data_IF_910143932069
#
_entry.id   IF_910143932069
#
_cell.length_a   1.000
_cell.length_b   1.000
_cell.length_c   1.000
_cell.angle_alpha   90.00
_cell.angle_beta   90.00
_cell.angle_gamma   90.00
#
_symmetry.space_group_name_H-M   'P 1'
#
loop_
_entity.id
_entity.type
_entity.pdbx_description
1 polymer ?
#
# COMPACT_ATOMS: atom_id res chain seq x y z
N UNK A 1 6.12 7.11 15.26
CA UNK A 1 5.93 7.38 13.76
C UNK A 1 6.19 8.97 13.23
N UNK A 2 6.36 9.04 12.18
CA UNK A 2 6.47 10.59 12.12
C UNK A 2 5.25 11.34 11.24
N UNK A 3 4.61 12.68 11.26
CA UNK A 3 3.98 13.07 10.93
C UNK A 3 2.97 13.08 9.75
N UNK A 4 4.29 13.10 8.67
CA UNK A 4 3.16 12.55 7.36
C UNK A 4 2.91 10.92 7.14
N UNK A 5 3.76 10.18 8.11
CA UNK A 5 3.50 8.58 7.96
C UNK A 5 2.01 8.55 8.63
N UNK A 6 2.05 8.62 9.72
CA UNK A 6 0.43 9.51 10.54
C UNK A 6 -0.49 9.31 9.10
N UNK A 7 -0.58 10.92 8.45
CA UNK A 7 -1.55 11.45 7.61
C UNK A 7 -1.72 10.37 6.50
N UNK A 8 -0.26 9.47 5.73
CA UNK A 8 -0.93 8.36 4.92
C UNK A 8 -1.66 7.73 5.16
N UNK A 9 -1.47 6.50 6.54
CA UNK A 9 -1.99 6.07 7.38
C UNK A 9 -3.61 6.70 7.05
N UNK A 10 -3.90 7.88 8.44
CA UNK A 10 -5.34 8.05 8.32
C UNK A 10 -6.24 8.59 6.70
N UNK A 11 -5.52 8.53 5.53
CA UNK A 11 -5.96 9.09 4.29
C UNK A 11 -6.65 7.17 3.63
N UNK A 12 -5.42 6.06 4.18
CA UNK A 12 -5.69 5.17 3.80
C UNK A 12 -6.82 4.19 4.76
N UNK A 13 -6.90 4.40 5.73
CA UNK A 13 -7.89 4.22 6.94
C UNK A 13 -9.15 4.52 6.86
N UNK A 14 -9.49 6.22 6.08
CA UNK A 14 -10.56 6.27 5.77
C UNK A 14 -11.33 5.76 4.61
N UNK A 15 -10.12 5.28 3.68
CA UNK A 15 -10.72 4.61 2.13
C UNK A 15 -11.47 3.48 2.57
N UNK A 16 -11.04 2.57 3.78
CA UNK A 16 -11.18 1.13 4.11
C UNK A 16 -10.45 0.08 3.29
N UNK A 17 -9.94 -0.02 1.69
CA UNK A 17 -9.31 -0.57 1.31
C UNK A 17 -8.66 0.49 0.27
N UNK A 18 -7.38 -0.25 -0.08
CA UNK A 18 -6.24 0.12 -1.21
C UNK A 18 -5.61 -1.20 -1.92
N UNK A 19 -5.84 -1.33 -3.48
CA UNK A 19 -5.32 -2.10 -3.88
C UNK A 19 -3.68 -1.78 -4.02
N UNK A 20 -2.84 -3.13 -4.14
CA UNK A 20 -1.52 -2.40 -4.18
C UNK A 20 -0.66 -3.19 -5.20
N UNK A 21 -1.26 -4.15 -6.23
CA UNK A 21 -0.95 -4.76 -7.20
C UNK A 21 -2.27 -5.42 -7.53
N UNK A 22 -2.03 -5.93 -8.70
CA UNK A 22 -2.94 -6.61 -9.91
C UNK A 22 -3.01 -6.62 -10.91
N UNK A 23 -2.57 -7.93 -11.36
CA UNK A 23 -2.45 -8.19 -12.89
C UNK A 23 -3.75 -9.26 -13.30
N UNK A 24 -3.61 -10.10 -14.11
CA UNK A 24 -4.86 -11.10 -14.59
C UNK A 24 -4.61 -12.70 -13.93
N UNK A 25 -2.80 -12.84 -13.12
CA UNK A 25 -2.70 -13.72 -12.28
C UNK A 25 -3.40 -13.79 -10.77
N UNK A 26 -2.58 -12.54 -10.37
CA UNK A 26 -2.57 -12.15 -8.94
C UNK A 26 -3.34 -11.25 -8.55
N UNK A 27 -3.45 -10.47 -7.27
CA UNK A 27 -4.24 -9.67 -7.03
C UNK A 27 -3.41 -9.16 -5.36
N UNK A 28 -3.35 -8.17 -4.98
CA UNK A 28 -2.85 -7.80 -3.25
C UNK A 28 -4.13 -6.31 -3.11
N UNK A 29 -4.30 -6.69 -1.80
CA UNK A 29 -5.10 -5.64 -1.26
C UNK A 29 -4.21 -5.28 0.47
N UNK A 30 -4.65 -3.87 1.05
CA UNK A 30 -4.83 -3.63 2.08
C UNK A 30 -5.80 -3.16 2.70
N UNK A 31 -6.72 -3.79 4.12
CA UNK A 31 -7.67 -3.40 4.03
C UNK A 31 -7.71 -2.87 5.83
N UNK A 32 -8.27 -1.56 5.74
CA UNK A 32 -8.15 -1.61 7.24
C UNK A 32 -10.19 -2.04 7.76
N UNK A 33 -9.80 -2.55 8.61
CA UNK A 33 -11.46 -3.28 9.11
C UNK A 33 -10.99 -3.68 10.55
N UNK A 34 -11.99 -2.85 11.43
CA UNK A 34 -12.32 -3.58 12.61
C UNK A 34 -11.19 -3.12 13.72
N UNK A 35 -10.14 -1.85 12.93
CA UNK A 35 -9.21 -1.29 14.01
C UNK A 35 -8.02 -2.21 13.51
N UNK A 36 -8.00 -2.98 12.63
CA UNK A 36 -6.93 -4.16 12.51
C UNK A 36 -6.61 -3.71 11.02
N UNK A 37 -5.05 -4.07 10.18
CA UNK A 37 -4.84 -4.12 9.06
C UNK A 37 -4.61 -5.20 8.59
N UNK A 38 -5.12 -5.14 7.54
CA UNK A 38 -5.00 -6.54 6.58
C UNK A 38 -4.41 -6.82 5.42
N UNK A 39 -3.63 -7.32 5.08
CA UNK A 39 -3.09 -7.62 3.89
C UNK A 39 -3.87 -8.53 3.40
N UNK A 40 -4.25 -8.59 2.04
CA UNK A 40 -4.78 -9.90 1.65
C UNK A 40 -4.04 -10.09 0.32
N UNK A 41 -3.41 -11.22 -0.36
CA UNK A 41 -2.37 -11.64 -1.44
C UNK A 41 -3.66 -12.33 -1.79
N UNK A 42 -3.95 -12.88 -3.26
CA UNK A 42 -4.87 -13.56 -3.96
C UNK A 42 -3.91 -14.21 -5.05
N UNK A 43 -4.38 -15.27 -5.81
CA UNK A 43 -4.11 -15.86 -6.84
C UNK A 43 -5.66 -15.51 -7.91
N UNK A 44 -5.58 -15.09 -8.84
CA UNK A 44 -7.05 -15.36 -9.29
C UNK A 44 -7.07 -16.52 -10.47
N UNK A 45 -6.22 -17.22 -10.59
CA UNK A 45 -5.71 -18.57 -11.41
C UNK A 45 -6.37 -19.40 -10.58
N UNK A 46 -5.89 -19.70 -9.38
CA UNK A 46 -6.17 -20.92 -8.15
C UNK A 46 -7.57 -20.36 -7.00
N UNK A 47 -7.78 -19.16 -7.54
CA UNK A 47 -8.56 -18.59 -6.40
C UNK A 47 -8.04 -18.73 -4.75
N UNK A 48 -7.14 -18.77 -4.48
CA UNK A 48 -6.81 -18.85 -3.68
C UNK A 48 -6.13 -17.79 -3.14
N UNK A 49 -6.67 -17.53 -1.53
CA UNK A 49 -6.53 -15.75 -0.93
C UNK A 49 -6.01 -16.29 0.46
N UNK A 50 -4.87 -15.37 0.96
CA UNK A 50 -4.56 -15.49 1.66
C UNK A 50 -4.56 -14.24 2.50
N UNK A 51 -5.04 -14.18 4.12
CA UNK A 51 -5.30 -12.76 4.86
C UNK A 51 -4.64 -13.07 6.01
N UNK A 52 -3.79 -12.18 5.84
CA UNK A 52 -3.14 -11.72 7.29
C UNK A 52 -2.47 -10.48 7.32
N UNK A 53 -2.93 -10.58 9.18
CA UNK A 53 -3.00 -9.15 10.02
C UNK A 53 -1.53 -8.83 9.84
N UNK A 54 -1.33 -7.25 9.68
CA UNK A 54 -0.55 -6.42 9.69
C UNK A 54 -0.03 -5.21 10.54
N UNK A 55 1.33 -5.03 11.40
CA UNK A 55 1.74 -3.94 12.16
C UNK A 55 1.25 -2.63 10.32
N UNK A 56 0.95 -1.72 11.82
CA UNK A 56 1.04 -0.41 10.91
C UNK A 56 2.25 0.30 10.18
N UNK A 57 3.53 -0.31 10.52
CA UNK A 57 5.11 -0.46 10.65
C UNK A 57 5.06 -0.95 8.74
N UNK A 58 4.44 -2.01 8.93
CA UNK A 58 4.24 -3.20 7.03
C UNK A 58 3.61 -2.32 6.34
N UNK A 59 2.86 -1.91 6.70
CA UNK A 59 1.60 -1.56 5.78
C UNK A 59 2.21 -0.14 5.51
N UNK A 60 2.99 0.75 5.99
CA UNK A 60 3.12 1.81 5.31
C UNK A 60 4.70 1.45 4.45
N UNK A 61 5.60 0.06 5.15
CA UNK A 61 7.15 -0.03 4.43
C UNK A 61 6.21 -0.26 2.45
N UNK A 62 4.66 -1.16 2.50
CA UNK A 62 4.31 -1.39 1.28
C UNK A 62 3.53 -0.24 0.67
N UNK A 63 3.27 0.40 1.31
CA UNK A 63 2.42 1.42 0.67
C UNK A 63 3.59 2.39 -0.23
N UNK A 64 4.88 2.90 0.68
CA UNK A 64 6.08 3.25 0.05
C UNK A 64 6.56 2.55 -1.24
N UNK A 65 6.31 1.30 -1.01
CA UNK A 65 6.48 0.17 -2.13
C UNK A 65 6.14 0.55 -3.30
N UNK A 66 4.52 0.22 -2.89
CA UNK A 66 3.61 0.84 -3.95
C UNK A 66 3.83 2.17 -4.63
N UNK A 67 3.79 3.20 -4.18
CA UNK A 67 3.81 3.96 -4.62
C UNK A 67 5.56 4.40 -5.59
N UNK A 68 6.71 3.83 -5.37
CA UNK A 68 7.63 3.86 -5.55
C UNK A 68 7.97 2.79 -7.18
N UNK A 69 7.00 2.04 -7.21
CA UNK A 69 6.85 1.18 -8.27
C UNK A 69 5.64 1.80 -9.26
N UNK A 70 5.05 2.82 -9.33
CA UNK A 70 4.19 3.73 -9.88
C UNK A 70 5.00 4.80 -10.28
N UNK A 71 6.10 5.24 -9.97
CA UNK A 71 6.97 6.59 -10.18
C UNK A 71 8.13 5.97 -10.92
N UNK A 72 8.06 4.80 -10.90
CA UNK A 72 9.09 4.43 -12.15
C UNK A 72 10.70 4.43 -11.43
N UNK A 73 10.45 4.62 -9.94
CA UNK A 73 12.35 3.77 -9.49
C UNK A 73 12.53 2.78 -9.06
N UNK A 74 12.83 2.18 -10.28
CA UNK A 74 13.39 0.69 -9.63
C UNK A 74 15.26 0.69 -9.76
N UNK A 75 15.80 0.19 -9.15
CA UNK A 75 16.95 0.05 -8.79
C UNK A 75 17.97 0.64 -7.82
N UNK A 76 19.46 0.61 -7.59
CA UNK A 76 20.31 1.45 -7.03
C UNK A 76 20.16 2.87 -7.45
N UNK A 77 19.03 3.22 -8.26
CA UNK A 77 18.98 4.80 -8.86
C UNK A 77 18.44 5.76 -7.32
N UNK A 78 19.30 6.86 -7.18
CA UNK A 78 19.18 7.86 -5.70
C UNK A 78 17.89 8.58 -5.92
N UNK A 79 17.07 7.99 -6.72
CA UNK A 79 15.94 8.89 -7.29
C UNK A 79 14.90 8.16 -5.95
N UNK A 80 14.91 8.94 -4.47
CA UNK A 80 14.87 8.27 -3.56
C UNK A 80 12.90 8.83 -3.37
N UNK A 81 11.71 8.10 -3.80
CA UNK A 81 10.53 8.44 -2.93
C UNK A 81 10.39 9.09 -1.63
N UNK A 82 10.26 9.65 -1.09
CA UNK A 82 10.53 10.72 0.15
C UNK A 82 8.77 10.41 0.58
N UNK A 83 8.50 10.36 2.04
CA UNK A 83 7.12 9.97 2.50
C UNK A 83 6.35 10.97 2.49
N UNK A 84 6.79 12.54 1.40
CA UNK A 84 5.84 13.41 0.82
C UNK A 84 5.57 13.22 -0.26
N UNK A 85 6.26 12.10 -1.09
CA UNK A 85 5.67 11.82 -2.56
C UNK A 85 5.02 10.88 -2.34
N UNK A 86 4.48 10.14 -1.40
CA UNK A 86 3.84 8.74 -0.81
C UNK A 86 2.38 10.05 -0.30
N UNK A 87 2.48 10.86 0.51
CA UNK A 87 1.52 11.76 1.08
C UNK A 87 0.67 11.96 -0.58
N UNK A 88 1.30 12.47 -1.56
CA UNK A 88 0.82 13.42 -2.25
C UNK A 88 0.16 12.75 -3.14
N UNK A 89 0.62 11.43 -3.67
CA UNK A 89 0.49 10.39 -4.46
C UNK A 89 -1.30 9.72 -4.27
N UNK A 90 -1.23 9.31 -2.37
CA UNK A 90 -2.72 9.18 -2.14
C UNK A 90 -3.02 10.73 -1.76
N UNK A 91 -3.13 11.52 -1.89
CA UNK A 91 -4.29 12.79 -1.69
C UNK A 91 -4.48 13.20 -3.50
N UNK A 92 -3.90 13.06 -4.44
CA UNK A 92 -4.17 12.76 -5.53
C UNK A 92 -5.34 11.99 -5.95
N UNK A 93 -5.28 11.10 -5.12
CA UNK A 93 -6.84 10.43 -5.40
C UNK A 93 -6.37 8.71 -5.84
N UNK A 94 -4.83 8.38 -6.02
CA UNK A 94 -4.35 7.27 -6.62
C UNK A 94 -4.21 6.49 -5.52
N UNK A 95 -5.33 4.97 -5.52
CA UNK A 95 -5.31 4.09 -4.89
C UNK A 95 -5.79 2.53 -5.67
#
# INVERSE_FOLDING_TARGET
MDPIQRAVLDIVEGRNEVALSGNRESFSYLQFRNRVWLHTIGDTMTQKTEVSQVSEEEVLRVLFWKVRERTGHYGPDDGAVSWQDVLEYFRAGHY
#
